data_IF_706334160314
#
_entry.id   IF_706334160314
#
_cell.length_a   1.000
_cell.length_b   1.000
_cell.length_c   1.000
_cell.angle_alpha   90.00
_cell.angle_beta   90.00
_cell.angle_gamma   90.00
#
_symmetry.space_group_name_H-M   'P 1'
#
loop_
_entity.id
_entity.type
_entity.pdbx_description
1 polymer ?
#
# COMPACT_ATOMS: atom_id res chain seq x y z
N UNK A 1 1.52 13.14 -23.93
CA UNK A 1 2.84 12.84 -23.42
C UNK A 1 3.81 12.85 -22.49
N UNK A 2 3.95 11.49 -21.49
CA UNK A 2 4.90 11.82 -20.49
C UNK A 2 6.09 11.76 -20.68
N UNK A 3 7.22 13.23 -20.29
CA UNK A 3 8.63 13.37 -20.89
C UNK A 3 9.19 13.14 -19.23
N UNK A 4 10.55 12.69 -19.53
CA UNK A 4 11.22 12.00 -18.35
C UNK A 4 11.53 13.19 -17.18
N UNK A 5 11.82 14.53 -17.93
CA UNK A 5 11.98 15.92 -16.95
C UNK A 5 10.81 15.75 -16.27
N UNK A 6 9.76 15.57 -16.35
CA UNK A 6 8.54 15.73 -15.02
C UNK A 6 8.53 14.91 -14.16
N UNK A 7 9.05 13.41 -14.51
CA UNK A 7 8.77 12.32 -13.58
C UNK A 7 9.42 13.01 -12.16
N UNK A 8 10.20 13.31 -11.71
CA UNK A 8 10.54 13.43 -10.76
C UNK A 8 9.47 14.55 -9.92
N UNK A 9 9.17 15.62 -10.26
CA UNK A 9 7.87 16.70 -10.08
C UNK A 9 6.77 15.62 -9.63
N UNK A 10 6.34 15.33 -10.63
CA UNK A 10 5.33 14.49 -10.73
C UNK A 10 4.59 13.30 -9.64
N UNK A 11 5.76 12.96 -9.52
CA UNK A 11 5.97 11.72 -8.45
C UNK A 11 5.82 12.76 -7.22
N UNK A 12 6.21 13.31 -6.75
CA UNK A 12 6.55 14.38 -5.89
C UNK A 12 5.16 15.33 -5.47
N UNK A 13 4.44 15.53 -6.30
CA UNK A 13 3.15 15.73 -6.19
C UNK A 13 2.19 14.69 -5.44
N UNK A 14 2.37 13.38 -6.56
CA UNK A 14 1.40 12.45 -6.25
C UNK A 14 1.73 11.99 -4.82
N UNK A 15 2.42 11.96 -4.66
CA UNK A 15 3.57 11.56 -2.88
C UNK A 15 2.39 13.13 -1.86
N UNK A 16 2.40 13.69 -1.94
CA UNK A 16 1.71 15.18 -1.44
C UNK A 16 0.56 15.31 -1.39
N UNK A 17 -0.41 14.91 -2.68
CA UNK A 17 -1.60 14.00 -2.68
C UNK A 17 -2.00 13.16 -1.51
N UNK A 18 -1.38 11.95 -2.05
CA UNK A 18 -1.82 10.90 -1.02
C UNK A 18 -1.21 11.61 0.48
N UNK A 19 -0.23 11.95 0.51
CA UNK A 19 -0.37 12.17 2.09
C UNK A 19 -1.24 13.48 2.92
N UNK A 20 -2.24 14.27 1.90
CA UNK A 20 -3.07 15.08 2.34
C UNK A 20 -4.42 14.25 2.41
N UNK A 21 -4.70 13.33 1.36
CA UNK A 21 -5.79 12.62 1.42
C UNK A 21 -5.97 11.73 3.29
N UNK A 22 -4.80 11.09 3.08
CA UNK A 22 -4.70 10.09 3.99
C UNK A 22 -4.60 11.02 5.80
N UNK A 23 -3.91 12.18 5.37
CA UNK A 23 -4.30 13.51 6.64
C UNK A 23 -5.43 13.49 6.79
N UNK A 24 -6.31 14.46 5.70
CA UNK A 24 -8.06 14.28 6.00
C UNK A 24 -8.85 12.98 6.18
N UNK A 25 -8.13 12.23 5.80
CA UNK A 25 -8.98 10.63 6.41
C UNK A 25 -8.26 10.43 7.89
N UNK A 26 -7.88 11.29 8.48
CA UNK A 26 -7.40 10.92 9.98
C UNK A 26 -6.27 10.06 10.32
N UNK A 27 -5.18 9.50 9.22
CA UNK A 27 -4.16 8.73 9.52
C UNK A 27 -3.66 9.92 10.69
N UNK A 28 -2.81 8.67 11.53
CA UNK A 28 -1.70 9.15 12.84
C UNK A 28 -0.60 7.95 12.83
N UNK A 29 -0.18 7.43 11.72
CA UNK A 29 0.86 6.53 11.39
C UNK A 29 2.66 7.60 11.42
N UNK A 30 2.54 6.75 12.16
CA UNK A 30 4.28 7.29 12.52
C UNK A 30 5.01 6.20 12.32
N UNK A 31 5.41 5.19 11.99
CA UNK A 31 5.69 3.97 11.63
C UNK A 31 6.30 3.34 10.73
N UNK A 32 6.44 2.04 9.95
CA UNK A 32 6.40 1.97 8.73
C UNK A 32 5.02 1.79 7.54
N UNK A 33 4.11 1.58 8.37
CA UNK A 33 3.04 2.17 7.48
C UNK A 33 2.86 3.21 6.55
N UNK A 34 3.21 4.46 7.47
CA UNK A 34 3.21 5.79 6.68
C UNK A 34 3.88 5.36 5.00
N UNK A 35 4.33 4.65 4.85
CA UNK A 35 5.17 4.32 3.78
C UNK A 35 4.05 3.69 2.65
N UNK A 36 3.51 2.45 3.60
CA UNK A 36 3.30 1.59 2.98
C UNK A 36 1.27 1.90 2.49
N UNK A 37 0.86 3.25 3.06
CA UNK A 37 -0.57 3.78 2.84
C UNK A 37 -0.49 4.59 1.99
N UNK A 38 0.39 5.60 1.53
CA UNK A 38 1.16 6.95 0.93
C UNK A 38 1.66 5.84 -0.71
N UNK A 39 2.04 4.70 -0.29
CA UNK A 39 2.39 3.89 -1.55
C UNK A 39 1.67 3.07 -2.19
N UNK A 40 0.31 2.57 -1.70
CA UNK A 40 -0.88 1.95 -1.95
C UNK A 40 -1.72 2.75 -2.51
N UNK A 41 -2.13 4.19 -1.92
CA UNK A 41 -2.44 4.81 -2.27
C UNK A 41 -2.45 5.61 -3.61
N UNK A 42 -0.94 6.12 -3.89
CA UNK A 42 -0.77 6.26 -5.01
C UNK A 42 -0.67 5.51 -6.51
N UNK A 43 -0.24 4.17 -5.69
CA UNK A 43 -0.63 3.77 -6.77
C UNK A 43 -2.32 3.06 -7.00
N UNK A 44 -3.39 3.12 -5.96
CA UNK A 44 -4.90 3.44 -6.74
C UNK A 44 -4.88 4.42 -7.35
N UNK A 45 -4.42 5.19 -6.91
CA UNK A 45 -4.74 6.63 -7.71
C UNK A 45 -4.12 6.54 -9.16
N UNK A 46 -3.02 6.69 -9.55
CA UNK A 46 -2.39 6.33 -10.93
C UNK A 46 -3.30 5.36 -11.67
N UNK A 47 -3.44 4.40 -10.82
CA UNK A 47 -4.02 3.21 -11.83
C UNK A 47 -5.41 3.11 -12.17
N UNK A 48 -6.17 4.39 -11.47
CA UNK A 48 -7.60 4.54 -11.64
C UNK A 48 -7.57 5.80 -12.76
N UNK A 49 -6.65 6.52 -12.38
CA UNK A 49 -6.68 8.16 -13.53
C UNK A 49 -6.46 7.78 -15.00
N UNK A 50 -5.37 6.09 -15.01
CA UNK A 50 -5.04 5.66 -16.69
C UNK A 50 -6.52 4.98 -16.74
N UNK A 51 -7.38 4.50 -15.81
CA UNK A 51 -8.69 3.54 -16.04
C UNK A 51 -9.67 4.16 -16.28
N UNK A 52 -9.65 5.82 -16.17
CA UNK A 52 -10.63 6.79 -16.35
C UNK A 52 -10.54 6.94 -17.18
N UNK A 53 -9.21 7.52 -18.15
CA UNK A 53 -8.96 8.16 -19.98
C UNK A 53 -9.67 7.10 -20.92
N UNK A 54 -9.66 5.71 -20.72
CA UNK A 54 -10.62 5.42 -21.30
C UNK A 54 -12.07 4.83 -20.91
N UNK A 55 -12.60 5.48 -19.97
CA UNK A 55 -14.06 4.67 -19.34
C UNK A 55 -14.85 5.71 -20.30
N UNK A 56 -15.96 5.27 -20.69
CA UNK A 56 -16.82 5.67 -21.94
C UNK A 56 -17.95 5.66 -20.80
N UNK A 57 -18.27 4.87 -19.91
CA UNK A 57 -19.78 4.99 -19.32
C UNK A 57 -20.51 5.70 -18.88
N UNK A 58 -21.63 6.03 -18.57
CA UNK A 58 -22.35 7.11 -18.01
C UNK A 58 -21.72 7.62 -16.43
N UNK A 59 -21.43 8.46 -16.52
CA UNK A 59 -20.72 9.32 -15.42
C UNK A 59 -20.23 8.39 -14.59
N UNK A 60 -18.91 8.07 -15.30
CA UNK A 60 -17.77 7.02 -15.08
C UNK A 60 -17.96 6.28 -13.60
N UNK A 61 -19.32 5.14 -14.18
CA UNK A 61 -19.77 3.73 -13.13
C UNK A 61 -18.65 2.93 -13.13
N UNK A 62 -17.95 2.82 -14.20
CA UNK A 62 -16.81 1.91 -14.54
C UNK A 62 -16.02 1.94 -13.85
N UNK A 63 -15.30 3.25 -13.76
CA UNK A 63 -14.38 4.26 -12.53
C UNK A 63 -14.20 3.53 -11.68
N UNK A 64 -15.56 3.92 -10.96
CA UNK A 64 -16.10 4.14 -9.69
C UNK A 64 -15.62 2.44 -9.06
N UNK A 65 -16.70 1.92 -9.39
CA UNK A 65 -16.31 -0.04 -9.81
C UNK A 65 -14.74 -0.33 -9.74
N UNK A 66 -13.95 -0.09 -10.66
CA UNK A 66 -12.77 0.13 -10.64
C UNK A 66 -11.81 0.07 -9.15
N UNK A 67 -12.24 1.91 -8.89
CA UNK A 67 -11.02 2.02 -7.54
C UNK A 67 -11.83 1.58 -6.60
N UNK A 68 -13.11 1.11 -6.14
CA UNK A 68 -13.70 0.33 -4.99
C UNK A 68 -12.88 -0.74 -5.07
N UNK A 69 -12.64 -1.77 -5.87
CA UNK A 69 -11.49 -3.37 -6.19
C UNK A 69 -10.36 -2.88 -6.19
N UNK A 70 -9.61 -1.76 -6.47
CA UNK A 70 -8.59 -1.38 -6.29
C UNK A 70 -7.70 -0.70 -4.69
N UNK A 71 -9.25 -0.55 -3.91
CA UNK A 71 -9.26 -0.13 -2.40
C UNK A 71 -9.01 -1.08 -1.46
N UNK A 72 -9.87 -2.33 -1.77
CA UNK A 72 -10.07 -3.54 -1.62
C UNK A 72 -8.98 -4.13 -1.48
N UNK A 73 -8.20 -4.49 -2.60
CA UNK A 73 -7.09 -4.91 -3.21
C UNK A 73 -5.69 -4.32 -2.18
N UNK A 74 -5.52 -3.17 -2.04
CA UNK A 74 -4.58 -2.77 -0.96
C UNK A 74 -4.72 -2.97 0.35
N UNK A 75 -6.31 -2.63 0.77
CA UNK A 75 -6.67 -3.26 2.16
C UNK A 75 -6.01 -4.64 2.29
N UNK A 76 -6.32 -6.01 1.38
CA UNK A 76 -5.85 -7.22 1.55
C UNK A 76 -4.55 -7.53 1.39
N UNK A 77 -3.67 -7.00 0.40
CA UNK A 77 -2.55 -6.95 0.75
C UNK A 77 -1.43 -6.27 1.66
N UNK A 78 -2.14 -5.12 2.54
CA UNK A 78 -1.98 -4.92 3.91
C UNK A 78 -1.57 -6.28 4.63
N UNK A 79 -3.12 -6.65 4.70
CA UNK A 79 -3.38 -7.52 5.37
C UNK A 79 -2.42 -9.20 5.52
N UNK A 80 -2.32 -9.51 4.04
CA UNK A 80 -1.54 -10.58 3.84
C UNK A 80 -0.17 -10.24 4.27
N UNK A 81 0.53 -9.19 3.83
CA UNK A 81 1.48 -8.95 4.51
C UNK A 81 2.35 -8.69 6.02
N UNK A 82 1.11 -8.40 6.74
CA UNK A 82 1.20 -8.24 8.15
C UNK A 82 0.88 -9.53 8.41
N UNK A 83 0.30 -10.62 8.58
CA UNK A 83 -0.14 -11.86 8.46
C UNK A 83 1.66 -13.12 7.81
N UNK A 84 2.35 -12.31 6.72
CA UNK A 84 3.54 -13.02 6.88
C UNK A 84 4.40 -12.69 8.01
N UNK A 85 4.83 -11.13 7.87
CA UNK A 85 5.56 -10.98 8.86
C UNK A 85 5.40 -11.76 10.54
N UNK A 86 3.78 -11.48 10.95
CA UNK A 86 3.28 -12.53 12.12
C UNK A 86 3.96 -14.01 11.91
N UNK A 87 3.72 -14.66 10.93
CA UNK A 87 4.41 -16.33 10.49
C UNK A 87 5.47 -16.47 10.75
N UNK A 88 6.30 -15.71 10.08
CA UNK A 88 7.82 -15.63 10.02
C UNK A 88 8.38 -15.25 11.51
N UNK A 89 7.99 -14.36 12.45
CA UNK A 89 8.30 -14.02 13.60
C UNK A 89 8.37 -15.56 14.82
N UNK A 90 7.01 -15.81 14.37
CA UNK A 90 6.31 -16.74 14.79
C UNK A 90 7.35 -17.87 15.32
N UNK A 91 7.47 -18.14 13.36
CA UNK A 91 8.59 -19.61 13.29
C UNK A 91 10.09 -19.20 13.98
N UNK A 92 10.49 -17.93 13.24
CA UNK A 92 12.00 -17.80 14.38
C UNK A 92 11.92 -18.27 15.88
N UNK A 93 11.06 -17.28 16.39
CA UNK A 93 11.11 -17.45 17.93
C UNK A 93 10.61 -18.85 18.49
N UNK A 94 9.86 -19.75 17.74
CA UNK A 94 9.64 -21.26 17.77
C UNK A 94 11.17 -22.62 17.69
N UNK A 95 11.74 -21.75 16.73
CA UNK A 95 13.00 -22.44 16.36
C UNK A 95 14.38 -22.32 17.74
N UNK A 96 14.20 -20.95 17.92
CA UNK A 96 15.15 -20.32 19.26
C UNK A 96 14.98 -21.02 20.42
N UNK A 97 13.83 -20.75 20.98
CA UNK A 97 12.96 -21.57 21.78
C UNK A 97 13.51 -23.35 22.06
N UNK A 98 13.53 -24.13 20.47
CA UNK A 98 13.37 -25.42 20.22
C UNK A 98 15.13 -25.65 20.51
N UNK A 99 16.38 -24.91 20.03
CA UNK A 99 17.75 -24.50 20.05
C UNK A 99 17.68 -24.40 21.42
N UNK A 100 17.07 -23.74 22.20
CA UNK A 100 17.38 -23.23 23.93
C UNK A 100 17.58 -24.28 24.54
N UNK A 101 15.81 -24.92 24.30
CA UNK A 101 15.05 -26.23 25.01
C UNK A 101 16.66 -27.56 25.06
N UNK A 102 16.95 -27.68 23.72
CA UNK A 102 18.50 -28.41 23.72
C UNK A 102 19.60 -27.95 24.10
N UNK A 103 19.59 -27.05 24.91
CA UNK A 103 21.19 -26.81 26.08
C UNK A 103 21.80 -26.34 25.10
N UNK A 104 21.75 -25.91 23.75
CA UNK A 104 22.48 -24.72 23.13
C UNK A 104 22.46 -23.50 23.78
N UNK A 105 23.90 -23.10 24.57
CA UNK A 105 23.86 -21.85 25.43
C UNK A 105 24.52 -20.94 23.93
N UNK A 106 23.22 -20.06 23.95
CA UNK A 106 22.72 -18.79 22.56
C UNK A 106 21.98 -17.94 23.88
#
# INVERSE_FOLDING_TARGET
MAQPSYIPPSIAELARLADEIWFLAGDKSVDASWYTKRASLSAVYSSTDVFMSQDTSPDFVRTQEFLDRRIEDAQNLGSSLANLGQWGLYTGHSFVNVLRSKGVRI
#
